data_IF_686974281503
#
_entry.id   IF_686974281503
#
_cell.length_a   1.000
_cell.length_b   1.000
_cell.length_c   1.000
_cell.angle_alpha   90.00
_cell.angle_beta   90.00
_cell.angle_gamma   90.00
#
_symmetry.space_group_name_H-M   'P 1'
#
loop_
_entity.id
_entity.type
_entity.pdbx_description
1 polymer ?
#
# COMPACT_ATOMS: atom_id res chain seq x y z
N UNK A 1 -28.56 -4.42 0.96
CA UNK A 1 -29.92 -4.23 2.01
C UNK A 1 -30.69 -5.44 1.91
N UNK A 2 -31.14 -6.26 0.78
CA UNK A 2 -32.01 -7.12 0.64
C UNK A 2 -32.59 -7.39 1.84
N UNK A 3 -31.44 -7.66 2.86
CA UNK A 3 -31.24 -8.63 4.24
C UNK A 3 -32.45 -7.69 5.32
N UNK A 4 -32.11 -6.57 5.49
CA UNK A 4 -32.89 -5.33 6.06
C UNK A 4 -34.10 -5.24 6.14
N UNK A 5 -34.44 -5.65 4.18
CA UNK A 5 -35.94 -5.28 4.12
C UNK A 5 -36.58 -6.10 3.90
N UNK A 6 -35.72 -7.53 4.54
CA UNK A 6 -36.44 -8.73 4.37
C UNK A 6 -37.47 -9.23 2.98
N UNK A 7 -37.05 -9.02 1.98
CA UNK A 7 -37.11 -8.99 0.43
C UNK A 7 -36.81 -10.72 0.09
N UNK A 8 -37.85 -11.65 -0.53
CA UNK A 8 -37.63 -12.97 -0.90
C UNK A 8 -35.48 -12.88 -1.31
N UNK A 9 -35.33 -13.88 -0.84
CA UNK A 9 -33.75 -14.02 -0.80
C UNK A 9 -33.06 -13.74 0.20
N UNK A 10 -33.62 -13.29 1.13
CA UNK A 10 -32.76 -12.54 2.54
C UNK A 10 -32.13 -13.85 3.05
N UNK A 11 -31.33 -13.84 3.62
CA UNK A 11 -30.71 -15.23 4.60
C UNK A 11 -31.23 -15.23 5.88
N UNK A 12 -31.81 -16.90 6.48
CA UNK A 12 -32.42 -17.23 7.49
C UNK A 12 -31.65 -16.47 8.84
N UNK A 13 -30.31 -16.55 8.83
CA UNK A 13 -29.27 -16.12 9.96
C UNK A 13 -29.56 -14.60 10.04
N UNK A 14 -30.29 -13.89 9.21
CA UNK A 14 -30.78 -12.07 9.23
C UNK A 14 -32.17 -12.48 10.05
N UNK A 15 -32.36 -13.19 10.29
CA UNK A 15 -34.07 -12.56 10.90
C UNK A 15 -34.12 -12.54 12.41
N UNK A 16 -32.97 -12.41 12.84
CA UNK A 16 -32.43 -11.95 14.05
C UNK A 16 -32.45 -10.24 13.83
N UNK A 17 -32.32 -9.72 12.89
CA UNK A 17 -32.35 -8.37 12.70
C UNK A 17 -33.42 -7.73 12.49
N UNK A 18 -34.46 -7.73 12.85
CA UNK A 18 -36.01 -7.73 12.35
C UNK A 18 -36.50 -6.56 13.51
N UNK A 19 -37.50 -5.50 13.28
CA UNK A 19 -37.93 -5.31 14.46
C UNK A 19 -38.74 -5.89 16.02
N UNK A 20 -39.38 -5.96 16.78
CA UNK A 20 -39.89 -6.64 18.04
C UNK A 20 -41.18 -7.09 17.85
N UNK A 21 -41.45 -6.15 16.45
CA UNK A 21 -42.54 -7.30 15.97
C UNK A 21 -42.61 -7.90 15.05
N UNK A 22 -41.25 -8.22 14.37
CA UNK A 22 -40.80 -8.94 13.32
C UNK A 22 -40.68 -8.62 12.33
N UNK A 23 -41.54 -7.30 12.15
CA UNK A 23 -41.18 -6.45 10.69
C UNK A 23 -39.38 -6.63 10.12
N UNK A 24 -39.48 -5.55 9.07
CA UNK A 24 -38.28 -5.46 8.52
C UNK A 24 -37.38 -4.04 9.11
N UNK A 25 -36.25 -3.79 9.35
CA UNK A 25 -35.48 -2.83 10.23
C UNK A 25 -35.61 -1.98 9.05
N UNK A 26 -35.46 -2.05 8.29
CA UNK A 26 -36.09 -0.96 6.80
C UNK A 26 -37.22 -1.47 6.07
N UNK A 27 -37.62 0.06 5.65
CA UNK A 27 -38.97 0.09 5.04
C UNK A 27 -39.17 1.25 4.68
N UNK A 28 -40.33 2.15 3.80
CA UNK A 28 -40.37 3.13 3.28
C UNK A 28 -40.34 4.48 3.98
N UNK A 29 -40.89 4.08 4.82
CA UNK A 29 -40.84 5.33 6.06
C UNK A 29 -39.54 5.30 7.37
N UNK A 30 -39.08 4.99 6.69
CA UNK A 30 -37.23 4.92 7.27
C UNK A 30 -36.01 4.56 6.53
N UNK A 31 -36.21 4.76 5.05
CA UNK A 31 -35.50 4.63 4.38
C UNK A 31 -35.34 5.61 3.50
N UNK A 32 -34.10 6.66 2.91
CA UNK A 32 -33.65 7.74 1.69
C UNK A 32 -32.71 6.92 0.97
N UNK A 33 -33.15 6.97 -0.26
CA UNK A 33 -32.48 6.89 -1.43
C UNK A 33 -31.54 8.16 -1.51
N UNK A 34 -30.12 8.32 -1.71
CA UNK A 34 -29.39 9.59 -1.77
C UNK A 34 -28.52 9.62 -3.00
N UNK A 35 -28.73 10.52 -4.00
CA UNK A 35 -27.77 10.33 -4.94
C UNK A 35 -27.98 9.31 -6.06
N UNK A 36 -29.27 9.08 -6.22
CA UNK A 36 -29.76 8.02 -7.46
C UNK A 36 -29.93 8.65 -8.92
N UNK A 37 -29.14 8.08 -9.41
CA UNK A 37 -29.07 8.63 -10.88
C UNK A 37 -30.21 7.56 -11.84
N UNK A 38 -31.16 8.79 -12.10
CA UNK A 38 -32.29 8.49 -12.72
C UNK A 38 -31.97 7.85 -14.19
N UNK A 39 -31.23 9.14 -14.83
CA UNK A 39 -30.77 9.25 -16.39
C UNK A 39 -29.81 8.16 -17.06
N UNK A 40 -29.69 6.91 -15.93
CA UNK A 40 -28.62 6.41 -16.46
C UNK A 40 -29.05 4.81 -16.71
N UNK A 41 -28.73 4.68 -18.20
CA UNK A 41 -29.61 3.83 -19.14
C UNK A 41 -29.69 2.05 -18.49
N UNK A 42 -29.05 1.65 -17.24
CA UNK A 42 -29.05 0.54 -16.42
C UNK A 42 -29.91 0.51 -15.33
N UNK A 43 -30.07 1.25 -14.88
CA UNK A 43 -31.69 1.68 -14.23
C UNK A 43 -32.76 1.97 -14.80
N UNK A 44 -33.47 0.92 -14.60
CA UNK A 44 -34.85 0.34 -15.37
C UNK A 44 -35.96 1.16 -14.40
N UNK A 45 -36.65 1.55 -15.41
CA UNK A 45 -38.10 2.54 -14.92
C UNK A 45 -38.92 1.89 -14.37
N UNK A 46 -38.87 0.75 -14.00
CA UNK A 46 -39.52 -0.16 -13.37
C UNK A 46 -38.74 -0.36 -11.61
N UNK A 47 -37.73 0.31 -11.28
CA UNK A 47 -36.74 0.34 -10.07
C UNK A 47 -37.47 1.42 -9.72
N UNK A 48 -37.94 2.69 -10.35
CA UNK A 48 -38.34 3.76 -9.70
C UNK A 48 -39.74 3.60 -10.01
N UNK A 49 -40.45 3.42 -11.02
CA UNK A 49 -41.47 2.92 -10.40
C UNK A 49 -42.07 2.08 -8.95
N UNK A 50 -41.09 0.72 -8.84
CA UNK A 50 -41.35 0.45 -7.27
C UNK A 50 -41.13 1.17 -5.99
N UNK A 51 -40.17 2.36 -6.55
CA UNK A 51 -39.45 3.06 -5.35
C UNK A 51 -40.56 4.37 -4.87
N UNK A 52 -41.31 4.46 -6.24
CA UNK A 52 -42.10 5.79 -5.94
C UNK A 52 -43.52 4.93 -5.62
N UNK A 53 -44.67 3.67 -6.02
CA UNK A 53 -45.24 3.22 -5.51
C UNK A 53 -44.96 2.51 -4.06
N UNK A 54 -44.08 2.27 -3.88
CA UNK A 54 -44.06 2.20 -2.11
C UNK A 54 -43.49 3.14 -0.82
N UNK A 55 -43.46 4.51 -1.83
CA UNK A 55 -43.47 5.93 -0.82
C UNK A 55 -41.87 5.71 -0.61
N UNK A 56 -41.07 5.06 -1.45
CA UNK A 56 -39.62 5.64 -0.76
C UNK A 56 -39.21 6.66 -0.95
N UNK A 57 -38.28 7.56 0.37
CA UNK A 57 -37.77 8.68 -0.33
C UNK A 57 -36.41 8.77 -1.22
N UNK A 58 -36.46 9.30 -2.55
CA UNK A 58 -35.42 9.39 -3.57
C UNK A 58 -34.94 11.01 -3.33
N UNK A 59 -33.69 10.75 -3.54
CA UNK A 59 -32.83 12.29 -4.00
C UNK A 59 -32.44 11.76 -5.21
N UNK A 60 -32.53 12.44 -6.00
CA UNK A 60 -31.73 12.23 -7.33
C UNK A 60 -29.87 12.49 -7.50
N UNK A 61 -29.33 12.02 -8.21
CA UNK A 61 -27.95 12.30 -8.49
C UNK A 61 -27.79 13.59 -8.29
N UNK A 62 -28.70 14.32 -9.64
CA UNK A 62 -29.01 15.33 -10.20
C UNK A 62 -28.94 16.56 -9.20
N UNK A 63 -29.34 16.25 -8.58
CA UNK A 63 -30.18 17.61 -7.27
C UNK A 63 -29.03 17.57 -6.14
N UNK A 64 -28.27 16.32 -5.90
CA UNK A 64 -27.34 16.25 -5.07
C UNK A 64 -26.06 17.65 -5.67
N UNK A 65 -25.87 16.57 -6.98
CA UNK A 65 -24.81 17.50 -7.84
C UNK A 65 -24.98 19.47 -7.83
N UNK A 66 -26.31 19.68 -7.58
CA UNK A 66 -26.69 20.94 -7.43
C UNK A 66 -26.40 21.53 -6.02
N UNK A 67 -26.63 20.83 -5.26
CA UNK A 67 -27.13 21.48 -3.77
C UNK A 67 -26.48 20.48 -2.90
N UNK A 68 -25.25 19.97 -2.83
CA UNK A 68 -25.34 18.49 -1.82
C UNK A 68 -25.29 18.73 -0.35
N UNK A 69 -25.68 19.84 0.53
CA UNK A 69 -25.55 20.17 1.46
C UNK A 69 -27.33 20.42 1.84
N UNK A 70 -27.73 20.98 1.51
CA UNK A 70 -29.56 21.12 1.46
C UNK A 70 -29.97 20.12 1.24
N UNK A 71 -29.79 19.44 0.18
CA UNK A 71 -30.22 17.94 -0.24
C UNK A 71 -30.02 16.95 1.01
N UNK A 72 -28.66 16.87 1.81
CA UNK A 72 -28.32 15.78 3.30
C UNK A 72 -28.93 16.08 4.25
N UNK A 73 -28.95 17.56 4.40
CA UNK A 73 -30.35 18.72 5.68
C UNK A 73 -31.57 17.97 5.52
N UNK A 74 -32.16 18.01 3.95
CA UNK A 74 -33.16 17.73 4.27
C UNK A 74 -33.21 15.92 4.57
N UNK A 75 -32.70 15.53 3.88
CA UNK A 75 -32.91 13.78 3.89
C UNK A 75 -32.35 13.36 5.76
N UNK A 76 -31.66 14.25 6.22
CA UNK A 76 -31.47 13.75 8.06
C UNK A 76 -32.72 14.76 8.49
N UNK A 77 -33.29 15.82 8.31
CA UNK A 77 -34.34 16.33 8.92
C UNK A 77 -35.68 14.42 8.67
N UNK A 78 -35.86 14.52 7.53
CA UNK A 78 -36.67 13.31 7.40
C UNK A 78 -36.51 12.14 8.24
N UNK A 79 -35.23 11.76 8.43
CA UNK A 79 -34.67 10.11 8.98
C UNK A 79 -34.99 11.08 10.98
N UNK A 80 -34.59 12.11 10.65
CA UNK A 80 -34.64 12.19 12.43
C UNK A 80 -35.39 12.00 13.66
N UNK A 81 -36.50 12.36 13.19
CA UNK A 81 -38.54 12.30 13.76
C UNK A 81 -38.58 10.74 13.30
N UNK A 82 -38.02 10.31 12.88
CA UNK A 82 -38.15 8.66 12.74
C UNK A 82 -37.73 7.57 13.36
N UNK A 83 -35.76 7.60 13.20
CA UNK A 83 -35.00 6.61 13.71
C UNK A 83 -34.37 6.81 14.72
N UNK A 84 -34.17 6.05 15.75
CA UNK A 84 -33.02 6.68 16.92
C UNK A 84 -31.41 6.15 16.57
N UNK A 85 -31.29 5.79 14.98
CA UNK A 85 -30.32 4.96 14.40
C UNK A 85 -30.25 5.44 13.60
N UNK A 86 -29.20 6.49 12.22
CA UNK A 86 -29.22 6.80 10.90
C UNK A 86 -27.80 5.49 10.88
N UNK A 87 -28.46 4.81 9.73
CA UNK A 87 -27.11 4.04 8.87
C UNK A 87 -26.74 4.33 7.52
N UNK A 88 -26.13 5.32 7.49
CA UNK A 88 -25.12 5.37 6.07
C UNK A 88 -24.54 4.01 5.55
N UNK A 89 -25.19 3.72 4.06
CA UNK A 89 -24.35 2.84 3.71
C UNK A 89 -24.34 3.54 2.03
N UNK A 90 -22.96 3.90 1.66
CA UNK A 90 -22.59 4.41 0.47
C UNK A 90 -22.19 3.76 -0.62
N UNK A 91 -22.94 3.72 -1.81
CA UNK A 91 -22.47 3.02 -2.45
C UNK A 91 -21.67 3.53 -3.06
N UNK A 92 -20.16 3.36 -3.99
CA UNK A 92 -19.14 3.88 -4.21
C UNK A 92 -19.35 4.59 -5.72
N UNK A 93 -20.46 3.73 -6.56
CA UNK A 93 -21.32 3.67 -7.89
C UNK A 93 -21.99 5.32 -7.65
N UNK A 94 -22.18 5.74 -6.82
CA UNK A 94 -23.05 6.59 -6.81
C UNK A 94 -22.19 7.99 -7.07
N UNK A 95 -21.14 8.60 -6.55
CA UNK A 95 -19.63 8.94 -7.46
C UNK A 95 -19.45 8.91 -8.69
N UNK A 96 -19.42 10.18 -9.42
CA UNK A 96 -18.78 10.41 -10.51
C UNK A 96 -17.19 9.92 -10.54
N UNK A 97 -17.16 8.80 -11.62
CA UNK A 97 -15.81 8.15 -11.72
C UNK A 97 -14.34 9.50 -11.98
N UNK A 98 -15.04 10.41 -12.71
CA UNK A 98 -14.42 11.75 -13.13
C UNK A 98 -13.46 12.17 -12.46
N UNK A 99 -13.27 11.84 -11.12
CA UNK A 99 -12.55 13.07 -9.97
C UNK A 99 -11.98 11.58 -8.90
N UNK A 100 -12.03 10.36 -9.22
CA UNK A 100 -12.65 9.31 -8.07
C UNK A 100 -12.58 8.08 -9.12
N UNK A 101 -11.40 7.13 -9.49
CA UNK A 101 -11.54 6.13 -10.19
C UNK A 101 -12.00 5.12 -9.39
N UNK A 102 -12.29 4.79 -8.25
CA UNK A 102 -12.61 3.65 -7.59
C UNK A 102 -14.44 3.04 -8.08
N UNK A 103 -15.03 3.38 -8.76
CA UNK A 103 -16.45 2.49 -9.02
C UNK A 103 -15.70 1.74 -10.46
N UNK A 104 -16.62 0.70 -10.40
CA UNK A 104 -16.03 -0.43 -11.16
C UNK A 104 -16.83 -0.61 -12.56
N UNK A 105 -18.27 0.63 -12.45
CA UNK A 105 -18.65 0.81 -13.50
C UNK A 105 -18.85 2.25 -14.29
N UNK A 106 -18.46 2.56 -14.88
CA UNK A 106 -19.12 4.27 -15.63
C UNK A 106 -20.09 4.79 -16.17
N UNK A 107 -20.28 4.69 -14.31
CA UNK A 107 -21.70 5.54 -14.25
C UNK A 107 -21.56 7.30 -13.78
N UNK A 108 -22.10 7.72 -15.02
CA UNK A 108 -21.81 9.32 -14.91
C UNK A 108 -23.02 9.69 -14.28
N UNK A 109 -22.68 9.54 -13.10
CA UNK A 109 -24.22 10.08 -11.85
C UNK A 109 -24.03 12.15 -11.46
N UNK A 110 -22.96 12.50 -12.29
CA UNK A 110 -22.71 13.52 -12.33
C UNK A 110 -22.39 14.65 -10.67
N UNK A 111 -22.69 13.44 -9.91
CA UNK A 111 -22.18 13.73 -8.11
C UNK A 111 -20.74 13.91 -8.24
N UNK A 112 -19.57 14.56 -8.05
CA UNK A 112 -17.91 14.57 -8.20
C UNK A 112 -18.03 13.84 -6.65
N UNK A 113 -16.62 13.67 -6.27
CA UNK A 113 -16.03 13.48 -4.74
C UNK A 113 -16.55 14.37 -4.24
N UNK A 114 -16.35 15.57 -4.67
CA UNK A 114 -16.54 16.49 -3.32
C UNK A 114 -18.32 17.12 -3.06
N UNK A 115 -18.71 16.92 -3.96
CA UNK A 115 -20.45 17.53 -3.67
C UNK A 115 -20.78 16.33 -2.66
N UNK A 116 -20.18 14.58 -2.58
CA UNK A 116 -20.75 13.83 -2.17
C UNK A 116 -20.09 13.66 -0.25
N UNK A 117 -18.61 14.59 -0.31
CA UNK A 117 -18.20 14.45 0.36
C UNK A 117 -18.79 15.98 1.45
N UNK A 118 -19.19 16.95 0.74
CA UNK A 118 -19.87 17.95 1.59
C UNK A 118 -21.32 17.28 1.76
N UNK A 119 -21.87 16.60 1.17
CA UNK A 119 -23.21 16.32 1.86
C UNK A 119 -22.88 15.18 2.96
N UNK A 120 -22.06 14.48 2.77
CA UNK A 120 -21.66 13.54 3.71
C UNK A 120 -21.31 14.42 5.46
N UNK A 121 -20.69 15.46 5.37
CA UNK A 121 -19.87 16.31 6.39
C UNK A 121 -21.01 17.11 7.10
N UNK A 122 -22.52 17.36 6.62
CA UNK A 122 -23.05 17.84 7.47
C UNK A 122 -23.48 17.13 8.72
N UNK A 123 -23.11 17.12 9.84
CA UNK A 123 -23.21 17.24 10.83
C UNK A 123 -24.41 18.20 11.35
N UNK A 124 -25.59 17.05 11.57
CA UNK A 124 -27.06 18.41 12.01
C UNK A 124 -26.43 19.24 13.47
N UNK A 125 -27.01 20.44 13.08
CA UNK A 125 -26.43 21.80 13.58
C UNK A 125 -26.00 21.79 15.47
N UNK A 126 -24.82 22.10 15.56
CA UNK A 126 -24.33 22.52 16.75
C UNK A 126 -25.13 22.61 17.60
N UNK A 127 -24.81 22.53 18.78
CA UNK A 127 -25.19 22.00 20.41
C UNK A 127 -26.03 22.88 21.38
N UNK A 128 -27.08 23.93 20.71
CA UNK A 128 -28.01 24.49 21.15
C UNK A 128 -29.20 23.99 22.12
N UNK A 129 -29.79 22.48 21.61
CA UNK A 129 -30.62 22.28 22.50
C UNK A 129 -30.60 20.82 23.20
N UNK A 130 -31.28 20.82 24.24
CA UNK A 130 -31.10 19.76 25.37
C UNK A 130 -31.31 18.33 24.96
N UNK A 131 -29.91 17.77 24.96
CA UNK A 131 -29.49 16.67 24.59
C UNK A 131 -30.49 14.92 24.37
N UNK A 132 -31.50 15.24 24.35
CA UNK A 132 -32.50 14.27 24.81
C UNK A 132 -33.14 13.70 23.44
N UNK A 133 -33.01 14.13 22.12
CA UNK A 133 -33.87 13.61 20.83
C UNK A 133 -32.86 13.34 19.39
N UNK A 134 -31.92 13.36 19.54
CA UNK A 134 -30.92 13.30 18.40
C UNK A 134 -30.48 11.89 17.96
N UNK A 135 -30.90 11.16 16.75
CA UNK A 135 -30.16 9.82 16.38
C UNK A 135 -28.42 9.91 16.56
N UNK A 136 -28.50 8.61 16.94
CA UNK A 136 -26.98 8.28 16.40
C UNK A 136 -26.63 8.02 15.32
N UNK A 137 -25.86 8.60 14.47
CA UNK A 137 -25.14 8.49 12.89
C UNK A 137 -24.37 7.55 13.04
N UNK A 138 -24.50 6.06 12.20
CA UNK A 138 -23.52 4.98 12.18
C UNK A 138 -23.42 4.94 10.99
N UNK A 139 -22.16 5.12 10.42
CA UNK A 139 -21.45 5.06 8.75
C UNK A 139 -21.15 3.38 8.99
N UNK A 140 -21.67 2.23 8.28
CA UNK A 140 -21.57 1.34 7.96
C UNK A 140 -21.69 0.71 6.26
N UNK A 141 -20.43 0.64 5.75
CA UNK A 141 -19.83 0.82 4.01
C UNK A 141 -19.66 2.52 3.67
N UNK A 142 -18.96 2.67 4.74
CA UNK A 142 -18.16 3.82 3.26
C UNK A 142 -16.80 3.64 3.93
N UNK A 143 -16.07 3.05 2.44
CA UNK A 143 -14.80 3.08 2.19
C UNK A 143 -14.33 4.61 1.87
N UNK A 144 -14.67 5.29 3.22
CA UNK A 144 -14.49 6.95 3.07
C UNK A 144 -13.60 7.75 4.19
N UNK A 145 -12.47 7.25 4.29
CA UNK A 145 -12.06 7.99 5.44
C UNK A 145 -12.15 9.86 4.85
N UNK A 146 -13.06 10.35 5.72
CA UNK A 146 -13.07 12.31 5.33
C UNK A 146 -11.96 12.17 6.23
N UNK A 147 -10.33 12.26 6.23
CA UNK A 147 -9.81 13.78 7.17
C UNK A 147 -10.12 14.92 7.15
N UNK A 148 -10.46 15.62 7.70
CA UNK A 148 -10.54 16.88 8.01
C UNK A 148 -9.11 17.45 7.56
N UNK A 149 -8.62 17.87 6.31
CA UNK A 149 -7.14 18.51 6.25
C UNK A 149 -6.10 18.11 5.87
N UNK A 150 -5.40 18.58 4.89
CA UNK A 150 -3.79 17.57 5.38
C UNK A 150 -3.29 18.24 6.41
N UNK A 151 -2.90 17.73 7.23
CA UNK A 151 -1.90 17.39 8.78
C UNK A 151 -0.86 18.54 7.78
N UNK A 152 -0.99 19.56 7.88
CA UNK A 152 0.28 20.91 7.61
C UNK A 152 1.44 20.30 8.59
N UNK A 153 2.66 18.93 8.18
CA UNK A 153 3.61 18.44 9.13
C UNK A 153 3.68 19.76 10.02
N UNK A 154 4.16 19.39 11.53
CA UNK A 154 4.93 20.09 11.97
C UNK A 154 6.78 19.80 11.32
N UNK A 155 7.38 20.80 11.25
CA UNK A 155 8.60 21.03 11.11
C UNK A 155 9.23 20.61 12.48
N UNK A 156 9.11 19.40 12.82
CA UNK A 156 10.01 19.01 14.44
C UNK A 156 11.07 18.95 13.87
N UNK A 157 11.92 20.37 13.88
CA UNK A 157 13.32 20.11 14.33
C UNK A 157 13.55 19.80 15.72
N UNK A 158 14.03 18.83 15.38
CA UNK A 158 14.46 18.06 17.12
C UNK A 158 15.39 16.59 16.39
N UNK A 159 16.68 17.45 16.76
CA UNK A 159 17.79 16.21 16.77
C UNK A 159 18.03 15.44 17.80
N UNK A 160 17.24 13.71 16.90
CA UNK A 160 17.55 12.91 17.89
C UNK A 160 17.51 11.80 16.44
N UNK A 161 18.39 10.97 16.45
CA UNK A 161 18.14 9.53 15.16
C UNK A 161 17.10 8.36 15.23
N UNK A 162 15.70 9.28 15.47
CA UNK A 162 14.79 8.27 15.26
C UNK A 162 14.24 7.46 14.20
N UNK A 163 14.86 5.88 14.23
CA UNK A 163 14.12 4.99 13.13
C UNK A 163 13.03 5.06 12.44
N UNK A 164 13.17 5.12 11.83
CA UNK A 164 11.79 5.30 10.25
C UNK A 164 10.81 4.33 10.64
N UNK A 165 9.42 4.65 10.87
CA UNK A 165 8.47 3.74 11.29
C UNK A 165 7.42 3.23 9.88
N UNK A 166 8.08 1.80 10.04
CA UNK A 166 7.47 1.31 8.83
C UNK A 166 6.42 0.20 8.65
N UNK A 167 5.36 0.30 7.94
CA UNK A 167 4.23 -0.99 7.50
C UNK A 167 4.70 -1.94 7.02
N UNK A 168 4.58 -3.05 7.43
CA UNK A 168 5.13 -4.33 6.30
C UNK A 168 3.75 -5.18 5.66
N UNK A 169 3.06 -5.22 4.92
CA UNK A 169 2.05 -5.81 4.29
C UNK A 169 2.29 -6.76 3.15
N UNK A 170 2.38 -7.85 3.83
CA UNK A 170 2.36 -8.92 3.15
C UNK A 170 1.50 -9.77 2.28
N UNK A 171 1.83 -9.83 1.18
CA UNK A 171 0.48 -10.73 0.34
C UNK A 171 1.20 -12.78 0.57
N UNK A 172 0.13 -13.16 1.60
CA UNK A 172 0.61 -14.27 2.28
C UNK A 172 0.10 -15.29 1.18
N UNK A 173 -0.20 -15.23 0.14
CA UNK A 173 -0.96 -16.15 -1.06
C UNK A 173 0.24 -16.12 -1.72
N UNK A 174 1.09 -15.14 -2.12
CA UNK A 174 2.46 -15.18 -3.05
C UNK A 174 3.42 -14.92 -2.58
N UNK A 175 3.63 -14.98 -0.97
CA UNK A 175 5.15 -14.97 -0.37
C UNK A 175 5.23 -16.82 0.26
N UNK A 176 6.65 -16.90 0.25
CA UNK A 176 7.16 -17.86 1.18
C UNK A 176 7.23 -17.65 2.60
N UNK A 177 6.22 -18.29 3.52
CA UNK A 177 6.39 -18.60 4.84
C UNK A 177 7.84 -18.45 5.20
N UNK A 178 8.76 -19.29 4.96
CA UNK A 178 10.25 -19.70 5.54
C UNK A 178 11.09 -18.57 5.41
N UNK A 179 10.56 -17.71 4.05
CA UNK A 179 11.56 -16.31 4.12
C UNK A 179 11.43 -15.17 4.71
N UNK A 180 10.06 -15.36 5.60
CA UNK A 180 9.35 -13.64 6.03
C UNK A 180 10.38 -13.74 7.00
N UNK A 181 11.30 -14.22 8.02
CA UNK A 181 12.72 -14.09 9.26
C UNK A 181 13.56 -13.41 8.24
N UNK A 182 14.11 -13.56 7.23
CA UNK A 182 15.14 -13.00 6.48
C UNK A 182 14.76 -11.76 5.74
N UNK A 183 13.39 -11.81 5.00
CA UNK A 183 12.78 -10.04 4.75
C UNK A 183 12.45 -9.64 6.04
N UNK A 184 11.94 -9.74 7.55
CA UNK A 184 12.03 -8.90 8.43
C UNK A 184 12.94 -8.45 9.14
N UNK A 185 14.72 -8.95 8.79
CA UNK A 185 15.97 -8.84 9.21
C UNK A 185 16.28 -7.77 8.29
N UNK A 186 16.14 -8.05 7.05
CA UNK A 186 16.34 -6.57 5.69
C UNK A 186 15.42 -5.59 5.97
N UNK A 187 14.50 -5.58 6.54
CA UNK A 187 13.40 -4.45 6.75
C UNK A 187 14.17 -4.28 7.78
N UNK A 188 14.55 -4.53 8.91
CA UNK A 188 15.31 -3.65 10.22
C UNK A 188 16.63 -2.73 9.79
N UNK A 189 16.96 -3.03 8.46
CA UNK A 189 17.87 -1.78 7.95
C UNK A 189 17.52 -1.16 7.37
N UNK A 190 16.18 -0.89 7.35
CA UNK A 190 15.76 0.47 7.08
C UNK A 190 14.36 1.37 8.29
N UNK A 191 14.37 0.57 8.73
CA UNK A 191 13.18 1.23 10.16
C UNK A 191 12.85 -0.11 10.33
N UNK A 192 11.60 0.04 11.69
CA UNK A 192 11.35 -0.45 12.88
C UNK A 192 9.92 -0.65 12.23
N UNK A 193 9.45 -2.13 12.03
CA UNK A 193 8.54 -3.00 11.66
C UNK A 193 7.05 -2.69 12.59
N UNK A 194 6.56 -1.23 12.39
CA UNK A 194 5.44 -0.95 13.93
C UNK A 194 4.42 -1.96 13.42
N UNK A 195 3.95 -2.11 11.57
CA UNK A 195 2.98 -3.13 11.60
C UNK A 195 3.08 -4.04 11.04
N UNK A 196 2.85 -5.12 11.13
CA UNK A 196 2.95 -6.11 10.09
C UNK A 196 1.76 -7.03 10.07
N UNK A 197 1.25 -7.15 8.93
CA UNK A 197 0.25 -7.77 8.65
C UNK A 197 0.50 -8.42 7.22
N UNK A 198 -0.39 -9.54 7.04
CA UNK A 198 -0.07 -11.18 6.25
C UNK A 198 -1.43 -11.02 6.11
N UNK A 199 -1.76 -11.17 4.52
CA UNK A 199 -3.11 -11.08 4.10
C UNK A 199 -3.14 -12.35 3.03
N UNK A 200 -4.42 -13.23 3.40
CA UNK A 200 -4.70 -14.29 2.71
C UNK A 200 -5.94 -15.01 3.10
N UNK A 201 -6.14 -16.20 2.08
CA UNK A 201 -7.09 -16.73 2.75
C UNK A 201 -6.42 -18.08 3.58
N UNK A 202 -6.57 -17.87 4.92
CA UNK A 202 -6.23 -18.96 6.28
C UNK A 202 -7.01 -20.00 6.43
N UNK A 203 -7.99 -20.14 5.45
CA UNK A 203 -9.26 -21.49 5.32
C UNK A 203 -8.00 -22.62 4.43
N UNK A 204 -7.32 -21.97 3.53
CA UNK A 204 -7.17 -23.03 2.91
C UNK A 204 -6.06 -23.61 3.00
N UNK A 205 -5.35 -24.68 2.47
CA UNK A 205 -4.19 -25.87 2.49
C UNK A 205 -2.81 -25.30 2.21
N UNK A 206 -2.73 -24.23 1.54
CA UNK A 206 -1.63 -23.58 0.89
C UNK A 206 -0.76 -22.59 2.14
N UNK A 207 -1.59 -21.89 3.52
CA UNK A 207 -1.11 -21.37 4.14
C UNK A 207 -0.87 -22.10 5.84
N UNK A 208 -0.78 -23.37 5.40
CA UNK A 208 -0.67 -24.30 7.03
C UNK A 208 0.89 -23.86 8.02
N UNK A 209 2.17 -23.89 6.50
CA UNK A 209 3.16 -23.41 7.31
C UNK A 209 3.63 -21.97 7.62
N UNK A 210 2.68 -21.33 7.41
CA UNK A 210 2.59 -19.71 8.16
C UNK A 210 2.36 -19.22 9.61
N UNK A 211 1.39 -20.20 9.98
CA UNK A 211 1.00 -20.24 11.79
C UNK A 211 2.17 -19.95 12.37
N UNK A 212 2.66 -20.93 12.25
CA UNK A 212 4.39 -20.81 13.29
C UNK A 212 5.02 -19.06 12.69
N UNK A 213 5.16 -18.70 11.93
CA UNK A 213 5.87 -17.58 11.58
C UNK A 213 5.07 -16.48 11.97
N UNK A 214 3.64 -16.63 11.82
CA UNK A 214 2.72 -15.39 11.90
C UNK A 214 2.88 -15.42 14.11
N UNK A 215 3.30 -15.82 14.32
CA UNK A 215 3.04 -15.88 15.92
C UNK A 215 5.20 -15.80 16.37
N UNK A 216 6.17 -16.47 15.97
CA UNK A 216 7.11 -15.85 16.18
C UNK A 216 7.60 -14.66 15.85
N UNK A 217 7.10 -14.31 14.87
CA UNK A 217 7.40 -12.43 14.29
C UNK A 217 6.41 -11.87 14.44
N UNK A 218 5.28 -11.88 15.57
CA UNK A 218 4.35 -11.15 16.35
C UNK A 218 3.43 -10.72 14.38
N UNK A 219 3.41 -11.30 13.39
CA UNK A 219 2.40 -10.65 12.22
C UNK A 219 0.78 -11.26 12.68
N UNK A 220 0.16 -9.86 12.04
CA UNK A 220 -1.30 -9.71 12.29
C UNK A 220 -2.04 -10.72 10.99
N UNK A 221 -2.27 -12.32 11.40
CA UNK A 221 -2.94 -12.49 9.58
C UNK A 221 -4.33 -11.85 9.35
N UNK A 222 -4.62 -10.93 8.57
CA UNK A 222 -5.88 -10.76 8.05
C UNK A 222 -6.75 -11.87 7.31
N UNK A 223 -8.02 -12.58 7.44
CA UNK A 223 -8.37 -13.48 6.60
C UNK A 223 -9.38 -12.74 5.51
N UNK A 224 -9.20 -13.40 4.30
CA UNK A 224 -9.78 -12.82 3.05
C UNK A 224 -10.25 -14.09 3.16
N UNK A 225 -12.09 -14.71 2.82
CA UNK A 225 -12.55 -15.68 1.90
C UNK A 225 -12.13 -15.46 0.43
N UNK A 226 -11.99 -16.33 -0.40
CA UNK A 226 -11.96 -16.53 -1.52
C UNK A 226 -13.16 -17.32 -2.20
N UNK A 227 -14.17 -16.01 -2.31
CA UNK A 227 -15.34 -16.37 -2.83
C UNK A 227 -15.44 -17.20 -4.37
N UNK A 228 -14.45 -17.21 -5.44
CA UNK A 228 -14.48 -17.63 -6.14
C UNK A 228 -13.09 -17.60 -7.10
N UNK A 229 -12.32 -19.06 -7.29
CA UNK A 229 -11.14 -18.69 -7.84
C UNK A 229 -10.46 -17.71 -8.79
N UNK A 230 -9.56 -17.16 -8.20
CA UNK A 230 -8.70 -15.89 -9.04
C UNK A 230 -9.21 -14.70 -9.08
N UNK A 231 -9.82 -14.27 -8.24
CA UNK A 231 -10.11 -12.82 -7.91
C UNK A 231 -9.29 -12.10 -6.42
N UNK A 232 -8.78 -11.42 -6.69
CA UNK A 232 -8.33 -10.29 -6.07
C UNK A 232 -8.52 -9.85 -4.71
N UNK A 233 -9.21 -10.99 -4.19
CA UNK A 233 -9.97 -10.25 -2.76
C UNK A 233 -9.20 -10.51 -1.84
N UNK A 234 -7.75 -10.72 -1.46
CA UNK A 234 -7.12 -10.35 -1.00
C UNK A 234 -6.32 -9.24 -0.89
N UNK A 235 -5.78 -8.67 -2.30
CA UNK A 235 -4.88 -7.37 -2.84
C UNK A 235 -5.94 -6.30 -2.35
N UNK A 236 -7.41 -6.46 -2.79
CA UNK A 236 -8.22 -5.69 -2.06
C UNK A 236 -8.29 -5.05 -0.78
N UNK A 237 -8.05 -6.14 0.06
CA UNK A 237 -8.29 -5.77 1.58
C UNK A 237 -6.31 -5.54 1.94
N UNK A 238 -5.51 -5.99 0.91
CA UNK A 238 -4.27 -5.06 1.72
C UNK A 238 -3.99 -3.75 1.22
N UNK A 239 -4.76 -3.46 -0.39
CA UNK A 239 -4.65 -2.27 -0.71
C UNK A 239 -5.38 -1.25 0.38
N UNK A 240 -6.88 -1.49 0.69
CA UNK A 240 -8.08 -0.99 1.39
C UNK A 240 -7.02 -1.01 2.54
N UNK A 241 -6.41 -1.35 3.08
CA UNK A 241 -5.78 -1.59 4.91
C UNK A 241 -4.54 -0.57 4.70
N UNK A 242 -3.98 -0.71 3.45
CA UNK A 242 -2.49 0.27 3.12
C UNK A 242 -3.15 2.06 2.94
N UNK A 243 -4.19 1.91 2.47
CA UNK A 243 -4.59 3.36 2.39
C UNK A 243 -5.24 3.90 3.60
N UNK A 244 -5.54 3.00 4.43
CA UNK A 244 -5.84 3.24 5.82
C UNK A 244 -4.67 3.47 6.82
N UNK A 245 -3.59 2.71 6.90
CA UNK A 245 -2.01 3.03 7.21
C UNK A 245 -1.78 4.21 6.77
N UNK A 246 -1.87 4.57 5.53
CA UNK A 246 -1.39 5.69 4.82
C UNK A 246 -1.99 7.05 5.64
N UNK A 247 -2.81 6.71 5.42
CA UNK A 247 -3.91 8.39 6.29
C UNK A 247 -4.00 8.31 7.85
N UNK A 248 -3.52 7.65 8.50
CA UNK A 248 -3.16 7.38 10.09
C UNK A 248 -2.24 8.35 10.09
N UNK A 249 -1.37 8.65 9.40
CA UNK A 249 -0.08 9.30 9.66
C UNK A 249 0.58 8.93 10.54
N UNK A 250 0.67 8.25 10.95
CA UNK A 250 1.55 7.57 12.10
C UNK A 250 3.29 6.41 11.63
N UNK A 251 3.29 6.88 10.19
CA UNK A 251 3.89 5.65 9.41
C UNK A 251 5.21 6.39 8.73
N UNK A 252 5.94 6.20 8.52
CA UNK A 252 7.26 6.90 7.38
C UNK A 252 7.75 6.41 6.08
N UNK A 253 6.99 5.36 6.34
CA UNK A 253 7.23 3.90 5.03
C UNK A 253 6.05 2.45 5.15
N UNK A 254 6.65 2.24 3.56
CA UNK A 254 5.89 1.08 3.58
C UNK A 254 6.69 -0.25 3.00
N UNK A 255 6.53 -1.34 3.20
CA UNK A 255 7.25 -2.59 2.60
C UNK A 255 5.87 -3.61 2.33
N UNK A 256 5.61 -3.65 0.95
CA UNK A 256 4.80 -4.26 0.06
C UNK A 256 5.67 -5.78 -0.30
N UNK A 257 5.53 -6.67 -0.03
CA UNK A 257 5.59 -8.00 -0.01
C UNK A 257 4.90 -8.55 -1.06
N UNK A 258 4.67 -8.24 -2.24
CA UNK A 258 4.62 -9.24 -3.45
C UNK A 258 5.32 -8.91 -4.67
N UNK A 259 4.75 -9.82 -5.63
CA UNK A 259 5.45 -10.11 -7.06
C UNK A 259 3.87 -9.96 -7.60
N UNK A 260 3.31 -9.37 -7.70
CA UNK A 260 1.84 -9.16 -8.60
C UNK A 260 2.31 -7.54 -8.87
N UNK A 261 2.00 -7.35 -10.37
CA UNK A 261 1.89 -6.14 -11.07
C UNK A 261 0.80 -4.82 -10.41
N UNK A 262 -0.52 -5.94 -9.43
CA UNK A 262 -1.77 -5.41 -9.08
C UNK A 262 -1.37 -4.08 -8.25
N UNK A 263 -0.05 -3.88 -7.53
CA UNK A 263 0.05 -3.11 -6.63
C UNK A 263 1.23 -2.28 -7.00
N UNK A 264 0.87 -2.08 -8.12
CA UNK A 264 1.89 -0.85 -9.00
C UNK A 264 0.92 0.44 -8.26
N UNK A 265 0.01 0.57 -8.74
CA UNK A 265 -0.44 1.86 -8.12
C UNK A 265 -0.76 1.93 -6.69
N UNK A 266 -0.56 1.00 -5.96
CA UNK A 266 -0.54 1.61 -4.38
C UNK A 266 0.57 1.91 -4.07
N UNK A 267 1.91 1.41 -4.62
CA UNK A 267 3.25 2.18 -4.73
C UNK A 267 3.33 3.56 -4.98
N UNK A 268 3.27 3.86 -6.69
CA UNK A 268 3.17 4.86 -6.57
C UNK A 268 1.73 6.01 -5.55
N UNK A 269 0.59 5.26 -5.41
CA UNK A 269 0.16 6.04 -4.48
C UNK A 269 0.48 6.82 -2.94
N UNK A 270 1.31 5.79 -2.41
CA UNK A 270 2.58 6.39 -1.13
C UNK A 270 3.60 6.82 -1.15
N UNK A 271 4.25 6.82 -2.54
CA UNK A 271 5.21 7.78 -2.90
C UNK A 271 5.01 9.31 -2.91
N UNK A 272 3.48 9.63 -3.74
CA UNK A 272 2.96 10.01 -4.22
C UNK A 272 2.62 11.39 -2.99
N UNK A 273 2.36 10.73 -1.66
CA UNK A 273 2.14 10.98 -0.53
C UNK A 273 3.20 11.58 0.26
N UNK A 274 4.36 10.99 -0.18
CA UNK A 274 5.83 11.67 0.11
C UNK A 274 6.49 10.80 1.52
N UNK A 275 5.69 9.48 1.00
CA UNK A 275 6.23 8.17 2.32
C UNK A 275 7.29 7.60 1.57
N UNK A 276 8.26 6.77 2.02
CA UNK A 276 8.94 5.79 1.10
C UNK A 276 8.30 4.64 1.08
N UNK A 277 8.93 3.80 -0.05
CA UNK A 277 8.09 2.51 -0.50
C UNK A 277 9.22 1.74 -0.88
N UNK A 278 9.21 0.39 0.38
CA UNK A 278 10.07 -0.42 -0.80
C UNK A 278 9.30 -2.14 -0.89
N UNK A 279 9.72 -2.27 -2.30
CA UNK A 279 9.21 -3.91 -2.28
C UNK A 279 10.14 -4.43 -1.95
N UNK A 280 9.25 -6.06 -1.86
CA UNK A 280 9.99 -6.78 -1.59
C UNK A 280 9.28 -7.93 -2.75
N UNK A 281 10.19 -8.91 -3.57
CA UNK A 281 9.23 -9.47 -4.49
C UNK A 281 10.40 -10.81 -4.86
N UNK A 282 10.04 -11.64 -5.86
CA UNK A 282 10.63 -12.58 -6.81
C UNK A 282 11.66 -11.78 -8.20
N UNK A 283 12.45 -12.51 -8.50
CA UNK A 283 12.78 -11.50 -9.68
C UNK A 283 12.17 -12.03 -11.02
N UNK A 284 10.74 -12.65 -11.11
CA UNK A 284 10.15 -12.50 -11.60
C UNK A 284 9.25 -11.34 -12.05
N UNK A 285 9.11 -10.75 -10.68
CA UNK A 285 8.51 -9.21 -10.78
C UNK A 285 8.22 -8.43 -11.66
N UNK A 286 6.97 -7.78 -12.32
CA UNK A 286 7.23 -6.97 -13.18
C UNK A 286 7.72 -5.36 -12.82
N UNK A 287 8.52 -4.87 -14.21
CA UNK A 287 9.32 -3.49 -13.73
C UNK A 287 8.10 -2.39 -13.71
N UNK A 288 7.05 -2.33 -14.39
CA UNK A 288 6.57 -1.29 -13.48
C UNK A 288 6.55 -1.30 -12.01
N UNK A 289 5.95 -2.37 -11.10
CA UNK A 289 5.88 -2.42 -9.91
C UNK A 289 7.39 -2.34 -9.26
N UNK A 290 7.97 -2.90 -9.81
CA UNK A 290 9.89 -2.36 -9.33
C UNK A 290 9.91 -0.92 -9.52
N UNK A 291 9.96 -0.24 -10.54
CA UNK A 291 9.89 1.37 -11.03
C UNK A 291 8.91 1.76 -9.95
N UNK A 292 7.96 1.06 -9.60
CA UNK A 292 6.58 2.68 -8.59
C UNK A 292 7.23 2.32 -6.99
N UNK A 293 8.46 1.33 -6.46
CA UNK A 293 9.03 1.30 -5.38
C UNK A 293 10.01 2.64 -5.19
N UNK A 294 10.66 2.93 -4.06
CA UNK A 294 11.95 3.95 -4.10
C UNK A 294 12.90 2.40 -3.66
N UNK A 295 13.05 1.58 -3.62
CA UNK A 295 13.91 0.79 -3.70
C UNK A 295 12.87 -0.98 -3.25
N UNK A 296 14.11 -1.68 -4.39
CA UNK A 296 13.10 -2.93 -4.39
C UNK A 296 13.71 -4.38 -4.05
N UNK A 297 13.99 -5.35 -3.44
CA UNK A 297 15.05 -6.12 -2.76
C UNK A 297 14.28 -7.26 -3.37
N UNK A 298 15.35 -8.08 -4.38
CA UNK A 298 14.83 -9.17 -4.41
C UNK A 298 14.95 -10.47 -3.18
N UNK A 299 13.71 -11.29 -3.22
CA UNK A 299 13.66 -12.10 -2.15
C UNK A 299 14.41 -13.43 -2.49
N UNK A 300 15.63 -13.63 -3.61
CA UNK A 300 16.44 -14.23 -3.80
C UNK A 300 17.80 -13.82 -3.12
N UNK A 301 17.75 -12.36 -3.01
CA UNK A 301 19.51 -11.62 -1.90
C UNK A 301 19.01 -11.53 -0.35
N UNK A 302 17.91 -12.07 -0.35
CA UNK A 302 17.92 -12.38 1.44
C UNK A 302 18.56 -13.12 1.84
N UNK A 303 19.39 -12.93 2.78
CA UNK A 303 20.11 -14.08 3.69
C UNK A 303 21.30 -14.70 3.21
N UNK A 304 21.72 -14.00 2.45
CA UNK A 304 22.90 -14.18 1.58
C UNK A 304 24.61 -13.84 2.10
N UNK A 305 24.08 -13.04 3.32
CA UNK A 305 25.24 -12.33 4.25
C UNK A 305 25.52 -13.54 4.85
N UNK A 306 23.90 -14.44 5.57
CA UNK A 306 23.98 -15.47 7.01
C UNK A 306 24.85 -16.86 6.22
N UNK A 307 24.37 -17.35 5.30
CA UNK A 307 25.12 -17.89 4.50
C UNK A 307 27.04 -18.24 4.21
N UNK A 308 26.85 -16.74 3.88
CA UNK A 308 28.45 -17.01 4.12
C UNK A 308 29.31 -16.77 5.27
N UNK A 309 28.77 -16.05 6.11
CA UNK A 309 29.07 -16.51 7.58
C UNK A 309 29.37 -17.68 8.14
N UNK A 310 28.54 -18.53 7.98
CA UNK A 310 27.95 -20.02 8.04
C UNK A 310 29.16 -20.60 7.12
N UNK A 311 29.37 -20.14 5.94
CA UNK A 311 30.90 -20.54 5.27
C UNK A 311 32.13 -20.50 5.54
N UNK A 312 32.20 -19.30 5.79
CA UNK A 312 33.74 -19.01 6.60
C UNK A 312 34.53 -19.63 7.85
N UNK A 313 32.66 -20.05 8.17
CA UNK A 313 33.53 -20.82 9.84
C UNK A 313 33.95 -22.38 9.77
N UNK A 314 33.98 -22.46 8.09
CA UNK A 314 34.36 -24.05 7.38
C UNK A 314 36.11 -23.48 7.38
N UNK A 315 36.26 -24.17 7.60
CA UNK A 315 38.22 -24.78 7.48
C UNK A 315 38.54 -24.71 6.04
N UNK A 316 38.64 -23.66 4.69
CA UNK A 316 38.99 -23.60 3.97
C UNK A 316 37.86 -23.29 2.73
N UNK A 317 38.10 -22.00 1.56
CA UNK A 317 36.87 -22.58 0.64
C UNK A 317 37.24 -23.56 -0.58
N UNK A 318 35.95 -23.82 -0.06
CA UNK A 318 35.31 -25.42 -1.56
C UNK A 318 36.25 -24.54 -3.26
N UNK A 319 36.60 -25.48 -3.61
CA UNK A 319 36.85 -25.32 -4.85
C UNK A 319 36.13 -24.91 -5.74
N UNK A 320 34.84 -25.24 -5.68
CA UNK A 320 33.65 -24.94 -6.59
C UNK A 320 33.28 -23.19 -5.62
N UNK A 321 33.64 -22.48 -4.60
CA UNK A 321 33.09 -21.44 -4.13
C UNK A 321 34.55 -20.61 -4.98
N UNK A 322 35.44 -21.02 -4.78
CA UNK A 322 36.25 -19.65 -5.88
C UNK A 322 35.94 -19.61 -7.76
N UNK A 323 35.47 -21.26 -8.04
CA UNK A 323 35.28 -21.13 -9.23
C UNK A 323 33.82 -20.25 -9.27
N UNK A 324 33.10 -20.16 -8.31
CA UNK A 324 31.80 -19.55 -8.56
C UNK A 324 32.14 -17.57 -8.48
N UNK A 325 33.03 -16.97 -7.64
CA UNK A 325 33.77 -15.96 -7.68
C UNK A 325 34.13 -15.40 -9.10
N UNK A 326 34.93 -16.43 -9.40
CA UNK A 326 35.67 -16.10 -10.97
C UNK A 326 34.50 -15.72 -11.71
N UNK A 327 33.27 -16.74 -12.02
CA UNK A 327 32.50 -16.67 -12.91
C UNK A 327 31.71 -15.39 -12.67
N UNK A 328 31.35 -14.67 -11.14
CA UNK A 328 30.58 -13.81 -11.12
C UNK A 328 31.64 -12.58 -11.69
N UNK A 329 32.20 -12.32 -11.19
CA UNK A 329 33.47 -11.69 -11.59
C UNK A 329 33.75 -11.59 -13.00
N UNK A 330 34.11 -12.76 -14.11
CA UNK A 330 34.16 -12.44 -15.59
C UNK A 330 32.46 -12.11 -15.87
N UNK A 331 31.52 -12.47 -15.38
CA UNK A 331 29.75 -12.24 -15.85
C UNK A 331 29.71 -10.54 -15.67
N UNK A 332 30.03 -9.93 -14.92
CA UNK A 332 30.31 -8.54 -14.46
C UNK A 332 31.10 -7.57 -15.36
N UNK A 333 32.39 -8.38 -15.94
CA UNK A 333 33.32 -7.48 -16.39
C UNK A 333 32.89 -7.61 -17.68
N UNK A 334 32.06 -7.72 -18.47
CA UNK A 334 31.21 -8.45 -19.63
C UNK A 334 29.67 -7.63 -19.62
N UNK A 335 29.35 -7.53 -18.80
CA UNK A 335 27.58 -6.32 -18.59
C UNK A 335 28.32 -5.37 -18.80
N UNK A 336 27.89 -4.58 -19.69
CA UNK A 336 28.19 -3.53 -20.36
C UNK A 336 26.64 -2.57 -19.97
N UNK A 337 25.24 -3.33 -19.48
CA UNK A 337 24.32 -2.16 -18.54
C UNK A 337 25.06 -1.92 -17.65
N UNK A 338 25.44 -2.63 -16.73
CA UNK A 338 25.98 -2.78 -15.49
C UNK A 338 27.30 -1.13 -15.71
N UNK A 339 28.00 -1.99 -16.38
CA UNK A 339 29.53 -1.18 -16.87
C UNK A 339 28.87 0.32 -16.69
N UNK A 340 28.05 0.54 -17.42
CA UNK A 340 27.06 1.88 -18.64
C UNK A 340 26.59 2.98 -16.83
N UNK A 341 25.77 1.75 -16.39
CA UNK A 341 25.26 2.44 -14.74
C UNK A 341 25.91 2.93 -13.96
N UNK A 342 27.38 1.86 -13.69
CA UNK A 342 28.67 2.55 -12.70
C UNK A 342 29.08 3.68 -13.63
N UNK A 343 29.35 3.92 -14.65
CA UNK A 343 29.90 5.13 -14.99
C UNK A 343 28.93 6.41 -15.01
N UNK A 344 27.95 5.95 -14.96
CA UNK A 344 26.96 7.32 -14.98
C UNK A 344 26.58 7.77 -13.51
N UNK A 345 26.91 6.78 -12.73
CA UNK A 345 27.05 7.32 -11.27
C UNK A 345 27.72 7.78 -10.48
N UNK A 346 28.89 7.43 -11.04
CA UNK A 346 30.53 7.96 -10.61
C UNK A 346 30.57 9.27 -11.32
N UNK A 347 30.32 9.37 -12.51
CA UNK A 347 30.36 10.68 -13.05
C UNK A 347 29.60 11.55 -12.62
N UNK A 348 28.02 11.07 -11.88
CA UNK A 348 27.00 12.28 -11.76
C UNK A 348 27.17 12.85 -10.10
N UNK A 349 28.09 11.74 -9.71
CA UNK A 349 28.81 11.81 -7.97
C UNK A 349 29.76 12.41 -7.77
N UNK A 350 31.05 12.31 -8.23
CA UNK A 350 32.52 12.97 -8.66
C UNK A 350 32.02 14.62 -7.97
N UNK A 351 33.35 14.22 -7.43
CA UNK A 351 34.20 15.81 -7.04
C UNK A 351 35.01 16.50 -8.30
N UNK A 352 35.61 17.57 -7.44
CA UNK A 352 36.42 18.28 -8.30
C UNK A 352 37.72 17.24 -9.36
N UNK A 353 37.91 16.56 -8.42
CA UNK A 353 39.28 15.38 -8.06
C UNK A 353 38.90 14.24 -9.13
N UNK A 354 37.37 14.26 -9.40
CA UNK A 354 36.99 12.98 -9.92
C UNK A 354 36.86 11.54 -9.08
N UNK A 355 36.94 11.69 -7.87
CA UNK A 355 36.60 10.49 -7.00
C UNK A 355 35.08 10.78 -6.45
N UNK A 356 34.33 9.49 -6.81
CA UNK A 356 32.85 9.56 -5.76
C UNK A 356 32.54 8.33 -4.50
N UNK A 357 32.49 9.55 -3.70
CA UNK A 357 31.75 8.67 -2.44
C UNK A 357 30.71 7.51 -3.08
N UNK A 358 31.44 5.89 -2.47
CA UNK A 358 30.46 5.12 -2.58
C UNK A 358 29.09 4.99 -2.60
N UNK A 359 29.06 5.73 -1.22
CA UNK A 359 27.43 5.54 -0.51
C UNK A 359 26.55 6.70 -1.17
N UNK A 360 27.15 7.48 -1.81
CA UNK A 360 26.65 8.18 -2.61
C UNK A 360 26.49 7.99 -4.44
N UNK A 361 27.38 7.02 -4.86
CA UNK A 361 26.81 5.99 -6.28
C UNK A 361 25.97 5.49 -5.71
N UNK A 362 26.05 4.72 -4.75
CA UNK A 362 24.84 3.72 -4.90
C UNK A 362 23.54 3.98 -4.42
N UNK A 363 23.33 5.43 -3.59
CA UNK A 363 22.32 5.68 -3.20
C UNK A 363 21.49 6.72 -5.07
N UNK A 364 22.51 7.18 -5.63
CA UNK A 364 22.21 7.45 -7.24
C UNK A 364 21.73 6.75 -7.89
N UNK A 365 22.45 5.08 -7.51
CA UNK A 365 22.02 3.90 -8.73
C UNK A 365 20.56 3.78 -7.88
N UNK A 366 20.20 3.65 -6.87
CA UNK A 366 18.85 3.18 -6.17
C UNK A 366 18.05 4.01 -6.84
N UNK A 367 18.07 5.76 -6.50
CA UNK A 367 17.13 6.19 -7.39
C UNK A 367 16.89 6.12 -8.64
N UNK A 368 17.62 5.27 -9.82
CA UNK A 368 17.11 5.29 -11.32
C UNK A 368 16.86 3.57 -11.28
N UNK A 369 17.42 2.73 -11.07
CA UNK A 369 17.20 1.58 -10.85
C UNK A 369 16.97 0.97 -9.20
N UNK A 370 15.39 1.07 -8.37
CA UNK A 370 15.19 0.86 -7.02
C UNK A 370 15.58 -0.86 -6.81
N UNK A 371 15.68 -1.78 -7.95
CA UNK A 371 15.79 -3.22 -7.92
C UNK A 371 17.50 -3.37 -7.69
N UNK A 372 18.12 -2.63 -7.66
CA UNK A 372 20.29 -2.55 -7.80
C UNK A 372 20.58 -2.88 -6.79
N UNK A 373 20.85 -4.01 -6.62
CA UNK A 373 21.78 -4.69 -5.46
C UNK A 373 23.01 -5.37 -6.02
N UNK A 374 24.18 -5.48 -5.08
CA UNK A 374 25.30 -5.93 -5.58
C UNK A 374 24.75 -7.36 -5.30
N UNK A 375 24.56 -7.64 -4.76
CA UNK A 375 23.87 -9.29 -4.25
C UNK A 375 23.21 -10.13 -5.58
N UNK A 376 22.42 -9.14 -6.65
CA UNK A 376 22.45 -9.62 -7.61
C UNK A 376 23.51 -9.86 -8.36
N UNK A 377 24.61 -9.46 -8.33
CA UNK A 377 25.77 -9.57 -8.82
C UNK A 377 26.68 -10.43 -8.81
N UNK A 378 26.56 -11.11 -7.55
CA UNK A 378 27.50 -11.92 -6.41
C UNK A 378 28.13 -11.45 -5.90
N UNK A 379 28.00 -10.54 -5.32
CA UNK A 379 28.86 -9.67 -4.65
C UNK A 379 27.99 -8.60 -3.25
N UNK A 380 28.72 -8.83 -2.13
CA UNK A 380 28.00 -8.70 -0.88
C UNK A 380 27.91 -7.31 -0.55
N UNK A 381 29.04 -6.36 -0.79
CA UNK A 381 28.90 -4.71 -1.08
C UNK A 381 29.25 -4.32 -2.50
N UNK A 382 28.69 -2.79 -2.60
CA UNK A 382 29.05 -1.86 -4.01
C UNK A 382 30.77 -1.88 -4.37
N UNK A 383 31.76 -1.98 -3.12
CA UNK A 383 32.75 -1.96 -3.22
C UNK A 383 33.48 -2.93 -4.15
N UNK A 384 32.60 -4.57 -3.60
CA UNK A 384 33.36 -5.35 -3.92
C UNK A 384 33.32 -6.00 -5.70
N UNK A 385 31.79 -5.34 -6.21
CA UNK A 385 30.89 -5.16 -7.46
C UNK A 385 31.80 -4.24 -8.34
N UNK A 386 31.85 -3.21 -7.61
CA UNK A 386 33.13 -2.23 -8.38
C UNK A 386 33.79 -2.34 -8.56
N UNK A 387 35.17 -2.93 -7.83
CA UNK A 387 36.42 -3.50 -8.16
C UNK A 387 36.46 -4.35 -8.66
N UNK A 388 35.46 -5.38 -8.75
CA UNK A 388 35.48 -6.79 -10.04
C UNK A 388 35.18 -6.31 -11.18
N UNK A 389 34.80 -5.13 -11.86
CA UNK A 389 34.33 -4.87 -12.97
C UNK A 389 35.78 -4.34 -13.13
N UNK A 390 37.01 -3.83 -13.17
CA UNK A 390 38.19 -3.26 -12.99
C UNK A 390 38.59 -2.09 -14.29
N UNK A 391 37.23 -1.35 -14.15
CA UNK A 391 37.65 -0.10 -14.71
C UNK A 391 36.94 0.90 -13.73
N UNK A 392 37.14 1.06 -12.62
CA UNK A 392 37.78 2.08 -11.62
C UNK A 392 38.72 1.82 -10.31
N UNK A 393 39.19 2.81 -10.49
CA UNK A 393 40.14 2.94 -9.06
C UNK A 393 39.17 3.11 -7.87
N UNK A 394 39.70 2.27 -6.93
CA UNK A 394 38.69 2.08 -6.02
C UNK A 394 39.86 2.50 -4.52
N UNK A 395 39.41 3.72 -3.65
CA UNK A 395 40.49 3.82 -2.47
C UNK A 395 39.82 3.74 -1.02
N UNK A 396 40.11 3.52 -0.30
CA UNK A 396 39.76 3.27 1.34
C UNK A 396 40.24 4.68 1.84
N UNK A 397 39.66 5.75 2.24
CA UNK A 397 39.83 7.20 2.85
C UNK A 397 39.57 7.38 4.40
N UNK A 398 40.55 7.29 5.70
CA UNK A 398 39.93 7.15 7.06
C UNK A 398 40.42 8.72 6.68
N UNK A 399 39.22 9.46 7.17
CA UNK A 399 38.92 10.78 7.39
C UNK A 399 39.74 10.81 9.37
N UNK A 400 41.03 11.59 9.26
CA UNK A 400 42.08 11.59 10.09
C UNK A 400 41.26 11.59 11.61
N UNK A 401 42.19 11.40 12.49
CA UNK A 401 41.69 11.23 14.02
C UNK A 401 40.89 12.00 14.62
N UNK A 402 39.46 10.85 14.76
CA UNK A 402 38.24 11.67 15.30
C UNK A 402 37.21 12.06 14.69
N UNK A 403 37.28 11.78 13.23
CA UNK A 403 35.65 11.73 12.40
C UNK A 403 35.43 10.22 12.31
N UNK A 404 34.08 10.50 11.38
CA UNK A 404 33.41 8.92 10.94
C UNK A 404 33.72 7.90 10.00
N UNK A 405 33.02 6.47 10.21
CA UNK A 405 34.21 5.90 9.48
C UNK A 405 34.75 5.95 7.81
N UNK A 406 35.30 4.59 7.89
CA UNK A 406 36.27 4.64 6.52
C UNK A 406 35.09 5.12 5.35
N UNK A 407 35.48 6.12 4.61
CA UNK A 407 35.14 6.55 3.64
C UNK A 407 35.57 5.35 2.31
N UNK A 408 34.92 5.05 1.43
CA UNK A 408 35.01 3.73 0.22
C UNK A 408 34.99 5.26 -1.37
N UNK A 409 35.90 5.54 -1.50
CA UNK A 409 35.54 6.33 -3.03
C UNK A 409 36.14 5.34 -4.07
N UNK A 410 35.41 5.47 -5.57
CA UNK A 410 35.91 5.18 -6.96
C UNK A 410 36.09 6.48 -7.96
N UNK A 411 36.78 6.27 -8.20
CA UNK A 411 37.29 7.33 -9.25
C UNK A 411 37.42 6.08 -10.92
N UNK A 412 36.78 6.75 -12.17
CA UNK A 412 37.58 6.05 -13.42
C UNK A 412 38.94 5.44 -13.66
N UNK A 413 39.04 4.56 -14.10
CA UNK A 413 40.50 4.51 -13.97
C UNK A 413 41.32 5.00 -15.09
N UNK A 414 41.82 5.76 -15.16
CA UNK A 414 42.56 7.00 -16.47
C UNK A 414 42.88 6.01 -17.78
N UNK A 415 43.76 4.93 -17.16
CA UNK A 415 43.88 4.07 -18.38
C UNK A 415 42.51 3.21 -19.39
N UNK A 416 41.34 3.73 -18.66
CA UNK A 416 40.28 3.30 -19.70
C UNK A 416 39.03 4.30 -20.21
N UNK A 417 39.61 5.60 -20.27
CA UNK A 417 39.03 6.72 -20.77
C UNK A 417 38.51 7.00 -22.23
N UNK A 418 39.28 5.68 -23.01
CA UNK A 418 39.04 6.26 -24.52
C UNK A 418 38.21 4.95 -24.72
#
# INVERSE_FOLDING_TARGET
>A
MAHLIRIPGALKSMEQFSRPSGEPVCDSSNTVFFGTNMSFAGNKPEHFAYLFDKNYKVVSSASVAREPEQRAKEALEYLEQRVDVIMVHLDVDSIDPGTFPIANLPNYTGVAFEEMMRALKHEPSSPQEPATKKPRISIHEAHLIVTREPLKRPVSIMSGSTTAKLAVLIDADNAQASRIGLLLAEVAKYGTAHVKRAYGDWTGPGLTGWKDQLLRQSIQPIQQFAYTQGKNSTDSAMIIDAMDLLYSGKLDGFCLVSSDSDFTRLASRIRESGLVVYGFGERKTPKPFVAACDKFVYVENLGVENSIFDEELRPQPDKVEVARQRAAADHVQHDFNLERELRRAVGATSDYDGWANLAKVGAFITKQHPDFDARSYGFLKLVDLISATSIFDVESRSPGQGKAPVIEEARLSPSRMT
#
